data_IF_896436365110
#
_entry.id   IF_896436365110
#
_cell.length_a   1.000
_cell.length_b   1.000
_cell.length_c   1.000
_cell.angle_alpha   90.00
_cell.angle_beta   90.00
_cell.angle_gamma   90.00
#
_symmetry.space_group_name_H-M   'P 1'
#
loop_
_entity.id
_entity.type
_entity.pdbx_description
1 polymer ?
#
# COMPACT_ATOMS: atom_id res chain seq x y z
N UNK A 1 -7.45 -3.11 -11.13
CA UNK A 1 -7.18 -1.97 -10.43
C UNK A 1 -7.12 -0.86 -11.28
N UNK A 2 -7.85 0.12 -10.96
CA UNK A 2 -8.21 1.65 -11.37
C UNK A 2 -7.13 2.79 -10.65
N UNK A 3 -6.45 3.50 -10.94
CA UNK A 3 -5.40 4.81 -10.21
C UNK A 3 -6.54 5.76 -9.58
N UNK A 4 -6.25 6.71 -8.62
CA UNK A 4 -7.42 7.62 -8.04
C UNK A 4 -5.80 8.89 -8.23
N UNK A 5 -6.49 9.42 -9.36
CA UNK A 5 -5.63 10.66 -9.51
C UNK A 5 -5.49 11.96 -8.56
N UNK A 6 -4.60 12.28 -7.27
CA UNK A 6 -4.78 13.28 -6.74
C UNK A 6 -3.27 13.65 -7.07
N UNK A 7 -2.89 15.03 -6.84
CA UNK A 7 -2.01 16.05 -6.76
C UNK A 7 -1.69 15.81 -5.12
N UNK A 8 -0.31 15.76 -4.66
CA UNK A 8 -0.07 16.36 -3.16
C UNK A 8 -0.68 17.42 -2.74
N UNK A 9 -0.93 18.49 -3.48
CA UNK A 9 -1.58 19.57 -3.50
C UNK A 9 -2.85 19.71 -3.06
N UNK A 10 -3.50 19.05 -3.57
CA UNK A 10 -4.70 18.86 -3.06
C UNK A 10 -4.95 17.51 -2.07
N UNK A 11 -4.55 16.52 -2.00
CA UNK A 11 -4.81 15.63 -0.98
C UNK A 11 -4.21 16.70 0.83
N UNK A 12 -3.05 17.13 0.42
CA UNK A 12 -2.87 18.05 1.73
C UNK A 12 -4.13 18.88 1.84
N UNK A 13 -4.62 19.91 0.99
CA UNK A 13 -5.94 20.79 1.14
C UNK A 13 -7.02 20.15 1.41
N UNK A 14 -7.37 18.76 1.44
CA UNK A 14 -8.19 17.85 1.39
C UNK A 14 -8.38 17.06 3.09
N UNK A 15 -6.58 17.03 2.94
CA UNK A 15 -6.65 16.98 4.52
C UNK A 15 -6.67 17.98 6.08
N UNK A 16 -6.50 18.78 5.58
CA UNK A 16 -6.55 19.79 6.58
C UNK A 16 -7.85 20.66 6.62
N UNK A 17 -8.84 20.52 5.35
CA UNK A 17 -10.02 20.94 5.02
C UNK A 17 -10.84 19.73 6.41
N UNK A 18 -10.03 18.52 6.57
CA UNK A 18 -11.23 17.43 6.92
C UNK A 18 -10.57 17.43 8.28
N UNK A 19 -9.25 17.78 8.80
CA UNK A 19 -9.11 17.48 9.93
C UNK A 19 -7.90 18.86 10.11
N UNK A 20 -8.27 19.99 10.42
CA UNK A 20 -6.79 20.91 10.65
C UNK A 20 -5.89 20.64 11.29
N UNK A 21 -4.70 20.98 11.19
CA UNK A 21 -3.27 20.69 11.85
C UNK A 21 -3.13 19.31 11.46
N UNK A 22 -3.84 18.62 11.30
CA UNK A 22 -2.98 16.85 11.19
C UNK A 22 -1.46 16.57 10.58
N UNK A 23 -1.47 17.78 9.20
CA UNK A 23 -0.21 17.73 8.60
C UNK A 23 1.09 17.91 9.79
N UNK A 24 0.68 18.88 9.91
CA UNK A 24 1.72 19.38 11.47
C UNK A 24 1.68 18.59 12.41
N UNK A 25 0.93 17.84 13.07
CA UNK A 25 1.11 16.59 13.75
C UNK A 25 2.02 15.42 13.26
N UNK A 26 1.41 15.27 11.59
CA UNK A 26 2.10 14.02 11.26
C UNK A 26 3.85 14.61 11.27
N UNK A 27 4.31 15.73 10.95
CA UNK A 27 5.22 16.20 10.78
C UNK A 27 6.01 16.28 11.70
N UNK A 28 5.38 16.34 13.12
CA UNK A 28 6.25 16.68 14.60
C UNK A 28 6.39 14.67 14.77
N UNK A 29 5.20 14.16 14.86
CA UNK A 29 5.20 12.74 14.87
C UNK A 29 6.59 11.99 14.45
N UNK A 30 6.95 12.44 12.97
CA UNK A 30 7.97 11.78 12.03
C UNK A 30 9.21 12.37 12.25
N UNK A 31 9.47 13.65 13.06
CA UNK A 31 10.49 14.53 13.63
C UNK A 31 10.82 13.21 15.08
N UNK A 32 10.10 12.81 15.71
CA UNK A 32 10.01 11.96 16.51
C UNK A 32 10.84 10.95 16.52
N UNK A 33 10.25 9.96 15.60
CA UNK A 33 10.45 8.55 14.91
C UNK A 33 12.03 9.24 14.33
N UNK A 34 12.35 10.11 14.12
CA UNK A 34 13.64 10.34 13.35
C UNK A 34 14.49 10.22 14.59
N UNK A 35 13.97 10.88 16.10
CA UNK A 35 14.92 11.03 16.97
C UNK A 35 15.11 9.44 17.40
N UNK A 36 14.11 8.76 17.35
CA UNK A 36 14.37 7.62 18.40
C UNK A 36 15.01 6.11 17.16
N UNK A 37 14.93 6.30 16.16
CA UNK A 37 15.38 5.40 15.08
C UNK A 37 14.31 4.72 15.01
N UNK A 38 13.42 4.73 15.39
CA UNK A 38 12.18 3.71 15.64
C UNK A 38 10.86 4.44 15.51
N UNK A 39 9.54 3.51 15.69
CA UNK A 39 7.92 3.79 15.76
C UNK A 39 7.68 3.62 17.10
N UNK A 40 6.87 4.63 17.82
CA UNK A 40 6.62 3.87 19.03
C UNK A 40 5.75 2.94 19.09
N UNK A 41 4.76 2.65 17.89
CA UNK A 41 3.68 1.95 17.72
C UNK A 41 2.24 2.27 18.84
N UNK A 42 2.64 2.99 19.30
CA UNK A 42 1.13 3.78 20.36
C UNK A 42 0.29 4.88 19.85
N UNK A 43 1.37 5.60 19.02
CA UNK A 43 0.61 7.30 18.86
C UNK A 43 0.40 7.25 17.19
N UNK A 44 -0.76 6.99 16.80
CA UNK A 44 -1.49 6.87 15.89
C UNK A 44 -2.72 7.82 15.69
N UNK A 45 -2.37 8.55 14.42
CA UNK A 45 -3.35 9.37 14.07
C UNK A 45 -3.96 9.45 12.49
N UNK A 46 -3.74 8.65 12.27
CA UNK A 46 -3.65 8.23 10.60
C UNK A 46 -5.14 7.72 10.52
N UNK A 47 -6.38 7.10 11.59
CA UNK A 47 -7.50 7.32 11.49
C UNK A 47 -8.41 8.02 11.39
N UNK A 48 -7.33 9.57 11.79
CA UNK A 48 -8.39 10.56 11.67
C UNK A 48 -8.87 11.28 10.26
N UNK A 49 -7.71 10.43 9.30
CA UNK A 49 -7.78 11.17 8.26
C UNK A 49 -8.35 9.83 7.28
N UNK A 50 -9.04 8.96 7.61
CA UNK A 50 -9.85 7.74 6.43
C UNK A 50 -10.59 8.22 5.61
N UNK A 51 -11.95 9.00 6.01
CA UNK A 51 -12.93 9.52 5.28
C UNK A 51 -11.87 10.39 3.67
N UNK A 52 -10.53 11.04 3.82
CA UNK A 52 -10.09 11.77 2.70
C UNK A 52 -10.31 10.41 1.71
N UNK A 53 -9.29 9.66 2.18
CA UNK A 53 -9.28 8.05 1.58
C UNK A 53 -10.08 7.80 1.17
N UNK A 54 -11.19 7.36 1.79
CA UNK A 54 -12.77 6.85 1.43
C UNK A 54 -13.09 7.54 0.46
N UNK A 55 -13.10 8.59 0.33
CA UNK A 55 -13.93 9.94 -0.76
C UNK A 55 -12.71 9.52 -2.21
N UNK A 56 -11.63 9.75 -1.67
CA UNK A 56 -10.69 9.98 -2.48
C UNK A 56 -10.80 8.54 -3.67
N UNK A 57 -10.88 7.33 -3.17
CA UNK A 57 -11.12 5.70 -3.66
C UNK A 57 -12.19 5.66 -4.40
N UNK A 58 -13.32 6.75 -4.81
CA UNK A 58 -14.72 6.40 -5.80
C UNK A 58 -15.39 6.47 -4.67
N UNK A 59 -15.71 6.91 -3.22
CA UNK A 59 -16.21 6.70 -1.88
C UNK A 59 -16.20 5.76 -1.86
N UNK A 60 -15.37 4.91 -0.99
CA UNK A 60 -15.21 3.42 -0.29
C UNK A 60 -14.73 2.40 -1.14
N UNK A 61 -13.98 2.03 -2.25
CA UNK A 61 -13.31 0.91 -2.73
C UNK A 61 -12.05 1.04 -1.92
N UNK A 62 -11.48 -0.67 -2.23
CA UNK A 62 -10.64 -1.29 -1.38
C UNK A 62 -9.63 -0.76 -2.54
N UNK A 63 -8.24 -0.70 -2.63
CA UNK A 63 -7.05 -0.17 -2.75
C UNK A 63 -6.64 -1.50 -3.67
N UNK A 64 -6.84 -2.41 -3.20
CA UNK A 64 -6.17 -3.73 -3.60
C UNK A 64 -7.12 -4.59 -4.36
N UNK A 65 -8.24 -4.96 -3.63
CA UNK A 65 -9.29 -5.71 -4.19
C UNK A 65 -10.19 -5.27 -4.95
N UNK A 66 -10.20 -3.73 -5.02
CA UNK A 66 -11.62 -2.87 -5.74
C UNK A 66 -12.86 -3.19 -5.45
N UNK A 67 -13.05 -4.41 -4.70
CA UNK A 67 -14.37 -4.37 -3.64
C UNK A 67 -14.70 -2.88 -3.29
N UNK A 68 -16.03 -2.76 -3.73
CA UNK A 68 -16.74 -1.38 -3.58
C UNK A 68 -16.90 -1.64 -1.43
N UNK A 69 -16.97 -0.97 -1.02
CA UNK A 69 -17.20 -1.26 0.33
C UNK A 69 -18.01 -0.20 1.36
N UNK A 70 -18.57 -0.34 2.77
CA UNK A 70 -19.78 0.60 3.05
C UNK A 70 -19.23 2.11 3.05
N UNK A 71 -20.13 3.21 2.89
CA UNK A 71 -19.94 3.83 2.30
C UNK A 71 -19.35 4.80 4.21
N UNK A 72 -19.08 6.35 4.01
CA UNK A 72 -18.68 7.06 4.59
C UNK A 72 -19.18 7.05 5.99
N UNK A 73 -19.96 7.09 6.08
CA UNK A 73 -20.81 7.45 7.16
C UNK A 73 -21.20 5.98 8.06
N UNK A 74 -21.05 4.51 7.30
CA UNK A 74 -20.99 3.40 7.77
C UNK A 74 -20.16 2.54 7.93
N UNK A 75 -19.16 2.90 6.70
CA UNK A 75 -17.73 1.47 6.67
C UNK A 75 -17.02 1.96 7.18
N UNK A 76 -16.45 2.93 8.27
CA UNK A 76 -15.40 3.16 8.89
C UNK A 76 -14.54 2.07 9.19
N UNK A 77 -15.80 0.66 9.74
CA UNK A 77 -14.96 -0.54 10.50
C UNK A 77 -14.41 -1.04 9.83
N UNK A 78 -15.45 -1.32 7.99
CA UNK A 78 -14.61 -2.35 7.17
C UNK A 78 -13.39 -1.89 6.63
N UNK A 79 -13.40 -0.93 6.62
CA UNK A 79 -12.11 0.13 6.32
C UNK A 79 -11.09 0.44 7.11
N UNK A 80 -9.47 0.34 6.82
CA UNK A 80 -8.43 0.76 7.43
C UNK A 80 -7.57 1.66 6.44
N UNK A 81 -6.79 2.70 7.43
CA UNK A 81 -5.93 3.07 6.39
C UNK A 81 -4.57 2.02 6.28
N UNK A 82 -4.35 1.70 5.52
CA UNK A 82 -3.32 1.09 5.20
C UNK A 82 -1.79 1.56 4.74
N UNK A 83 -0.58 1.50 5.61
CA UNK A 83 0.10 1.75 5.14
C UNK A 83 0.85 0.89 3.68
N UNK A 84 0.72 1.24 3.00
CA UNK A 84 1.56 0.76 1.38
C UNK A 84 3.35 -0.22 1.85
N UNK A 85 3.67 0.88 2.02
CA UNK A 85 5.04 0.76 2.78
C UNK A 85 4.61 0.44 4.73
N UNK A 86 4.87 -0.86 5.27
CA UNK A 86 4.65 -1.69 6.58
C UNK A 86 5.53 -0.39 7.51
N UNK A 87 5.03 -0.19 8.16
CA UNK A 87 5.97 0.90 9.48
C UNK A 87 6.53 0.14 10.31
N UNK A 88 6.55 -1.23 11.05
CA UNK A 88 6.91 -1.76 11.92
C UNK A 88 7.62 -2.57 11.76
N UNK A 89 7.26 -3.36 11.25
CA UNK A 89 8.17 -4.71 10.05
C UNK A 89 7.97 -4.99 9.07
N UNK A 90 8.99 -5.31 8.15
CA UNK A 90 8.35 -6.41 7.08
C UNK A 90 8.69 -7.65 7.23
N UNK A 91 8.07 -8.84 6.65
CA UNK A 91 8.19 -10.12 6.42
C UNK A 91 8.57 -10.25 5.29
N UNK A 92 8.39 -11.55 5.04
CA UNK A 92 9.41 -12.32 3.62
C UNK A 92 8.60 -13.06 3.09
N UNK A 93 7.99 -12.36 1.94
CA UNK A 93 6.89 -12.80 1.02
C UNK A 93 7.46 -13.82 0.34
N UNK A 94 6.91 -14.77 -0.26
CA UNK A 94 7.40 -16.63 -1.02
C UNK A 94 6.37 -16.26 -1.97
N UNK A 95 7.37 -16.01 -3.01
CA UNK A 95 6.83 -16.19 -4.22
C UNK A 95 6.10 -17.66 -4.71
N UNK A 96 4.97 -17.91 -5.41
CA UNK A 96 4.64 -19.05 -5.98
C UNK A 96 5.74 -19.72 -7.30
N UNK A 97 5.07 -20.83 -7.77
CA UNK A 97 6.16 -21.43 -8.48
C UNK A 97 6.62 -21.05 -10.11
N UNK A 98 4.85 -20.60 -10.52
CA UNK A 98 4.69 -20.09 -11.50
C UNK A 98 5.58 -18.46 -11.90
N UNK A 99 5.47 -17.74 -10.31
CA UNK A 99 6.41 -16.33 -10.22
C UNK A 99 7.86 -16.37 -10.30
N UNK A 100 8.26 -17.64 -9.93
CA UNK A 100 9.96 -17.93 -10.03
C UNK A 100 9.97 -18.50 -11.29
N UNK A 101 9.23 -19.23 -11.94
CA UNK A 101 9.19 -19.47 -12.91
C UNK A 101 9.30 -18.58 -14.60
N UNK A 102 8.29 -17.41 -14.13
CA UNK A 102 8.54 -16.39 -15.32
C UNK A 102 9.68 -15.22 -14.72
N UNK A 103 10.35 -15.42 -13.61
CA UNK A 103 11.65 -14.76 -12.82
C UNK A 103 11.63 -13.50 -12.56
N UNK A 104 10.33 -13.82 -11.44
CA UNK A 104 10.22 -12.97 -10.12
C UNK A 104 11.67 -12.97 -9.43
N UNK A 105 12.28 -11.87 -9.23
CA UNK A 105 13.17 -12.14 -7.96
C UNK A 105 13.03 -11.14 -7.02
N UNK A 106 13.35 -11.89 -5.81
CA UNK A 106 12.47 -10.66 -4.66
C UNK A 106 14.03 -9.97 -4.14
N UNK A 107 14.16 -9.04 -3.76
CA UNK A 107 15.40 -9.08 -2.49
C UNK A 107 15.11 -9.94 -1.04
N UNK A 108 16.03 -9.88 -0.39
CA UNK A 108 15.97 -10.81 1.02
C UNK A 108 15.72 -9.91 1.67
N UNK A 109 14.42 -10.53 2.73
CA UNK A 109 13.61 -9.62 3.53
C UNK A 109 14.90 -8.80 4.54
N UNK A 110 14.32 -8.13 5.17
CA UNK A 110 15.55 -7.58 6.42
C UNK A 110 15.33 -8.36 7.41
N UNK A 111 16.33 -8.56 7.97
CA UNK A 111 16.89 -9.37 9.26
C UNK A 111 15.89 -9.03 10.69
N UNK A 112 15.43 -9.73 11.35
CA UNK A 112 14.28 -10.26 12.39
C UNK A 112 15.03 -9.01 13.60
N UNK A 113 14.41 -7.65 13.44
CA UNK A 113 15.08 -6.76 14.27
C UNK A 113 15.33 -5.26 13.40
N UNK A 114 15.26 -5.46 12.07
CA UNK A 114 15.84 -4.47 11.00
C UNK A 114 14.44 -3.21 10.96
N UNK A 115 13.13 -3.61 11.77
CA UNK A 115 12.02 -2.73 11.68
C UNK A 115 11.22 -2.86 10.55
N UNK A 116 10.71 -1.91 10.07
CA UNK A 116 9.84 -1.29 9.10
C UNK A 116 10.23 0.31 8.72
N UNK A 117 9.16 0.53 8.14
CA UNK A 117 9.52 2.10 7.13
C UNK A 117 8.92 2.82 8.47
N UNK A 118 9.73 2.97 9.30
CA UNK A 118 9.43 4.02 10.88
C UNK A 118 9.32 5.60 10.27
N UNK A 119 9.88 6.45 9.73
CA UNK A 119 9.72 7.36 8.73
C UNK A 119 8.35 7.35 7.96
N UNK A 120 8.00 6.17 7.54
CA UNK A 120 6.63 6.55 6.75
C UNK A 120 5.30 6.26 7.62
N UNK A 121 5.48 6.27 8.63
CA UNK A 121 4.24 6.27 9.52
C UNK A 121 3.00 6.78 9.84
N UNK A 122 3.33 8.30 9.00
CA UNK A 122 2.95 9.92 9.21
C UNK A 122 2.85 10.27 7.88
N UNK A 123 3.49 9.36 6.45
CA UNK A 123 3.73 10.10 5.69
C UNK A 123 2.24 9.57 4.67
N UNK A 124 1.64 10.87 4.53
CA UNK A 124 0.30 10.76 3.16
C UNK A 124 0.32 9.70 1.84
N UNK A 125 1.91 10.25 1.48
CA UNK A 125 2.37 9.54 0.24
C UNK A 125 2.31 7.94 0.51
N UNK A 126 1.87 7.09 1.48
CA UNK A 126 2.17 6.11 1.93
C UNK A 126 0.89 4.76 2.21
N UNK A 127 -0.43 5.83 1.90
CA UNK A 127 -1.34 5.59 2.36
C UNK A 127 -2.23 5.55 1.08
N UNK A 128 -3.09 4.59 1.84
CA UNK A 128 -4.66 4.10 1.19
C UNK A 128 -5.80 3.34 2.00
N UNK A 129 -7.09 3.67 1.33
CA UNK A 129 -8.13 3.02 2.07
C UNK A 129 -8.17 1.08 1.24
N UNK A 130 -8.02 0.57 2.35
CA UNK A 130 -7.93 -1.04 2.22
C UNK A 130 -8.95 -1.58 3.06
N UNK A 131 -9.99 -2.75 2.31
CA UNK A 131 -10.87 -3.64 2.94
C UNK A 131 -9.63 -4.16 4.79
N UNK A 132 -10.06 -4.74 5.69
CA UNK A 132 -9.84 -5.43 6.56
C UNK A 132 -8.86 -6.56 6.46
N UNK A 133 -9.55 -7.39 5.28
CA UNK A 133 -8.99 -8.78 4.93
C UNK A 133 -8.13 -8.38 3.70
N UNK A 134 -7.96 -7.61 2.75
CA UNK A 134 -6.79 -7.17 2.42
C UNK A 134 -5.43 -6.49 3.40
N UNK A 135 -5.76 -5.75 3.64
CA UNK A 135 -4.80 -4.79 5.08
C UNK A 135 -4.29 -6.09 5.63
N UNK A 136 -5.08 -6.82 6.72
CA UNK A 136 -4.34 -7.73 7.86
C UNK A 136 -4.07 -8.54 6.98
N UNK A 137 -4.49 -9.35 6.23
CA UNK A 137 -4.47 -11.34 6.00
C UNK A 137 -3.57 -11.29 4.79
N UNK A 138 -3.81 -10.84 3.83
CA UNK A 138 -3.17 -10.70 2.37
C UNK A 138 -1.90 -9.97 2.74
N UNK A 139 -1.92 -8.15 2.68
CA UNK A 139 -0.64 -8.03 3.05
C UNK A 139 0.11 -7.81 3.65
N UNK A 140 -0.73 -7.66 5.14
CA UNK A 140 -0.17 -7.45 6.51
C UNK A 140 0.72 -7.04 6.30
N UNK A 141 2.45 -7.40 6.97
CA UNK A 141 3.17 -6.65 6.57
C UNK A 141 4.52 -7.18 5.72
N UNK A 142 3.94 -7.79 4.65
CA UNK A 142 4.69 -8.43 3.40
C UNK A 142 4.67 -6.81 2.60
N UNK A 143 5.99 -6.88 2.28
CA UNK A 143 6.35 -5.62 1.08
C UNK A 143 7.19 -6.39 0.15
N UNK A 144 7.05 -6.83 -0.94
CA UNK A 144 7.97 -7.55 -2.23
C UNK A 144 8.92 -6.51 -3.11
N UNK A 145 9.85 -6.50 -2.54
CA UNK A 145 10.53 -5.42 -3.57
C UNK A 145 11.73 -6.38 -4.63
N UNK A 146 12.33 -5.67 -5.97
CA UNK A 146 13.27 -6.26 -6.82
C UNK A 146 14.43 -5.79 -6.34
N UNK A 147 14.62 -4.85 -5.49
CA UNK A 147 15.55 -4.30 -5.08
C UNK A 147 16.00 -4.19 -3.49
N UNK A 148 17.35 -3.82 -3.13
CA UNK A 148 17.51 -3.62 -1.62
C UNK A 148 16.30 -3.23 -0.61
N UNK A 149 15.75 -3.08 0.35
CA UNK A 149 15.19 -2.61 1.37
C UNK A 149 16.00 -0.94 1.58
N UNK A 150 15.06 0.09 1.73
CA UNK A 150 15.79 1.00 2.12
C UNK A 150 14.94 1.96 3.06
N UNK A 151 14.89 1.05 4.53
CA UNK A 151 13.97 1.34 6.00
C UNK A 151 13.69 2.52 6.31
N UNK A 152 15.14 3.84 6.26
CA UNK A 152 15.24 4.64 6.62
C UNK A 152 15.01 5.77 5.91
N UNK A 153 14.07 5.72 4.40
CA UNK A 153 13.83 6.55 3.82
C UNK A 153 12.78 6.99 4.38
N UNK A 154 12.30 8.35 3.93
CA UNK A 154 11.51 9.20 3.99
C UNK A 154 10.60 9.76 2.77
N UNK A 155 10.89 9.33 1.56
CA UNK A 155 10.12 9.65 0.18
C UNK A 155 9.75 8.57 -0.63
N UNK A 156 8.16 8.25 -0.16
CA UNK A 156 7.93 7.23 -1.24
C UNK A 156 8.08 7.31 -2.53
N UNK A 157 8.08 8.62 -3.17
CA UNK A 157 8.77 8.91 -4.76
C UNK A 157 10.08 8.11 -4.47
N UNK A 158 11.16 8.53 -3.73
CA UNK A 158 12.56 8.17 -4.02
C UNK A 158 12.60 6.76 -4.29
N UNK A 159 11.97 6.04 -3.02
CA UNK A 159 11.74 4.58 -2.42
C UNK A 159 11.45 4.08 -3.78
N UNK A 160 10.17 4.40 -4.58
CA UNK A 160 9.46 3.26 -5.21
C UNK A 160 10.63 3.34 -6.42
N UNK A 161 11.38 4.17 -6.81
CA UNK A 161 12.52 3.73 -7.80
C UNK A 161 14.16 3.19 -6.99
N UNK A 162 14.01 3.07 -6.23
CA UNK A 162 15.11 2.67 -5.29
C UNK A 162 14.88 0.86 -5.02
N UNK A 163 13.46 0.79 -4.96
CA UNK A 163 13.38 -0.45 -4.46
C UNK A 163 12.52 -1.14 -5.25
N UNK A 164 11.97 -0.48 -6.33
CA UNK A 164 10.94 -1.26 -7.23
C UNK A 164 10.10 -2.32 -6.47
N UNK A 165 9.10 -1.90 -6.28
CA UNK A 165 8.01 -2.74 -5.29
C UNK A 165 7.15 -3.60 -6.54
N UNK A 166 6.65 -5.07 -5.72
CA UNK A 166 5.87 -5.65 -6.68
C UNK A 166 4.68 -5.27 -6.32
N UNK A 167 4.65 -4.76 -5.74
CA UNK A 167 2.83 -4.33 -4.99
C UNK A 167 2.57 -3.12 -5.73
N UNK A 168 1.55 -3.28 -6.17
CA UNK A 168 0.71 -1.91 -6.87
C UNK A 168 0.52 -0.59 -6.07
N UNK A 169 0.38 0.68 -5.85
CA UNK A 169 -0.33 1.49 -5.42
C UNK A 169 -1.13 2.62 -6.22
N UNK A 170 -2.32 2.67 -5.93
CA UNK A 170 -3.04 3.13 -7.40
C UNK A 170 -3.44 4.59 -6.44
N UNK A 171 -2.87 5.12 -5.51
CA UNK A 171 -3.64 6.34 -4.85
C UNK A 171 -2.36 7.50 -5.59
N UNK A 172 -2.43 8.85 -6.14
CA UNK A 172 -1.74 10.33 -6.49
C UNK A 172 -1.02 9.52 -7.57
N UNK A 173 -0.69 10.52 -8.53
CA UNK A 173 -0.19 10.92 -9.34
C UNK A 173 1.13 10.40 -9.06
N UNK A 174 2.15 10.00 -8.09
CA UNK A 174 3.14 9.71 -7.19
C UNK A 174 2.81 7.88 -7.53
N UNK A 175 1.78 7.86 -7.37
CA UNK A 175 1.38 5.99 -7.45
C UNK A 175 1.54 5.37 -8.78
N UNK A 176 1.31 3.88 -8.53
CA UNK A 176 1.10 3.24 -10.42
C UNK A 176 0.26 3.77 -10.83
N UNK A 177 -0.19 3.68 -11.85
CA UNK A 177 -0.84 3.67 -13.13
C UNK A 177 -1.36 2.33 -13.59
N UNK A 178 -2.61 1.86 -12.53
CA UNK A 178 -2.50 0.29 -12.87
C UNK A 178 -2.97 -0.11 -14.02
N UNK A 179 -4.02 0.90 -14.77
CA UNK A 179 -4.26 0.49 -16.34
C UNK A 179 -3.30 0.93 -17.19
N UNK A 180 -2.51 1.25 -17.35
CA UNK A 180 -0.97 1.53 -18.18
C UNK A 180 -0.50 0.11 -17.96
N UNK A 181 -0.51 -0.27 -16.41
CA UNK A 181 0.50 -1.81 -16.29
C UNK A 181 -0.49 -3.01 -16.94
N UNK A 182 -1.24 -2.84 -17.40
CA UNK A 182 -2.57 -3.67 -18.12
C UNK A 182 -2.32 -3.95 -19.87
N UNK A 183 -1.57 -3.11 -20.30
CA UNK A 183 -1.21 -3.63 -21.22
C UNK A 183 0.34 -3.89 -22.02
N UNK A 184 1.51 -4.08 -21.12
CA UNK A 184 2.68 -4.42 -21.24
C UNK A 184 2.93 -5.71 -20.63
N UNK A 185 1.91 -6.30 -19.61
CA UNK A 185 1.75 -7.51 -19.12
C UNK A 185 1.21 -8.65 -19.59
N UNK A 186 0.40 -8.17 -20.77
CA UNK A 186 -0.48 -9.21 -21.47
C UNK A 186 0.06 -10.02 -22.64
N UNK A 187 1.36 -9.19 -22.58
CA UNK A 187 2.43 -9.79 -23.78
C UNK A 187 3.65 -10.28 -23.64
N UNK A 188 4.25 -9.55 -21.88
CA UNK A 188 5.32 -10.38 -20.91
C UNK A 188 5.05 -11.49 -20.57
N UNK A 189 3.50 -12.31 -20.14
CA UNK A 189 3.22 -13.35 -19.89
C UNK A 189 3.64 -14.45 -21.11
N UNK A 190 2.99 -13.80 -22.37
CA UNK A 190 3.87 -14.69 -23.35
C UNK A 190 5.54 -14.73 -23.68
N UNK A 191 6.37 -13.73 -23.07
CA UNK A 191 7.74 -13.89 -23.71
C UNK A 191 8.56 -13.31 -22.22
N UNK A 192 8.50 -13.52 -21.54
CA UNK A 192 9.52 -13.86 -20.28
C UNK A 192 9.92 -12.51 -19.88
N UNK A 193 9.66 -11.53 -19.61
CA UNK A 193 10.00 -10.06 -19.59
C UNK A 193 9.29 -9.83 -18.09
N UNK A 194 9.95 -8.87 -17.46
CA UNK A 194 9.50 -8.16 -15.47
C UNK A 194 8.08 -8.23 -15.83
N UNK A 195 7.69 -9.22 -15.00
CA UNK A 195 6.08 -8.90 -14.32
C UNK A 195 5.45 -8.13 -13.43
N UNK A 196 4.94 -7.23 -13.41
CA UNK A 196 4.20 -6.40 -12.10
C UNK A 196 3.03 -7.32 -11.75
N UNK A 197 3.00 -7.99 -11.03
CA UNK A 197 1.46 -9.09 -10.78
C UNK A 197 0.64 -7.65 -9.78
N UNK A 198 -0.68 -7.59 -10.95
CA UNK A 198 -1.90 -7.26 -10.38
C UNK A 198 -1.81 -7.89 -8.76
N UNK A 199 -2.63 -7.16 -8.04
CA UNK A 199 -3.23 -6.71 -6.38
C UNK A 199 -3.30 -8.37 -5.86
N UNK A 200 -2.83 -8.94 -4.78
CA UNK A 200 -2.99 -10.12 -4.01
C UNK A 200 -3.57 -11.19 -4.59
N UNK A 201 -5.07 -11.36 -5.13
CA UNK A 201 -4.96 -12.36 -5.97
C UNK A 201 -4.77 -12.82 -7.09
N UNK A 202 -4.14 -12.25 -7.41
CA UNK A 202 -3.05 -12.96 -8.71
C UNK A 202 -1.70 -13.32 -8.53
N UNK A 203 -0.66 -13.00 -7.21
CA UNK A 203 0.26 -12.88 -6.73
C UNK A 203 0.64 -14.40 -5.91
N UNK A 204 -0.24 -15.64 -6.52
CA UNK A 204 -0.15 -16.90 -6.16
C UNK A 204 -0.24 -16.68 -4.72
N UNK A 205 -1.77 -16.15 -3.74
CA UNK A 205 -2.20 -15.99 -2.66
C UNK A 205 -3.08 -16.91 -3.61
N UNK A 206 -3.11 -17.96 -3.91
CA UNK A 206 -3.81 -19.20 -4.14
C UNK A 206 -5.08 -19.56 -2.94
N UNK A 207 -6.10 -19.29 -3.47
CA UNK A 207 -7.18 -20.25 -2.43
C UNK A 207 -7.37 -19.90 -1.03
N UNK A 208 -7.56 -19.08 -0.28
CA UNK A 208 -8.06 -18.43 0.99
C UNK A 208 -8.50 -17.19 0.98
N UNK A 209 -9.60 -16.86 0.89
CA UNK A 209 -10.47 -15.66 1.39
C UNK A 209 -11.03 -14.48 0.60
N UNK A 210 -10.27 -14.20 -0.40
CA UNK A 210 -10.80 -12.68 -1.16
C UNK A 210 -11.06 -12.43 -2.11
N UNK A 211 -11.67 -13.54 -2.57
CA UNK A 211 -12.62 -13.67 -3.68
C UNK A 211 -14.17 -14.21 -3.14
N UNK A 212 -14.98 -13.78 -2.50
CA UNK A 212 -16.55 -14.08 -2.13
C UNK A 212 -16.70 -14.59 -3.99
N UNK A 213 -17.17 -16.20 -3.78
CA UNK A 213 -18.33 -16.83 -4.22
C UNK A 213 -19.67 -16.05 -4.44
N UNK A 214 -19.56 -14.95 -4.89
CA UNK A 214 -20.97 -14.49 -5.24
C UNK A 214 -21.12 -15.41 -6.18
N UNK A 215 -21.91 -16.56 -6.43
CA UNK A 215 -22.65 -16.92 -7.39
C UNK A 215 -23.55 -15.45 -7.66
N UNK A 216 -23.29 -15.84 -9.06
CA UNK A 216 -24.93 -14.85 -9.66
C UNK A 216 -26.06 -16.05 -9.07
N UNK A 217 -26.75 -15.50 -8.72
CA UNK A 217 -28.37 -15.89 -8.71
C UNK A 217 -28.68 -15.78 -10.19
#
# INVERSE_FOLDING_TARGET
MIGYPVTLAVLRKDIESHKKGWLARAQELTKQARKQGNFDGITSIWSEIKPVFMRLQGDSKCAYCERKLESEEYGTIEQDVEHFRPKNRVTAWKPSKELVDVGVKLAGAPSKGDGGYYLLAHQVLNYAAGCKPCNSTCKADRFPVAKAYVLNGDDPRKLKTMEKPYLLFPVGKWGDEPEKISRVLRHLAASGGEIRVRSAARLGYDRVFCTGRYRRA
#
